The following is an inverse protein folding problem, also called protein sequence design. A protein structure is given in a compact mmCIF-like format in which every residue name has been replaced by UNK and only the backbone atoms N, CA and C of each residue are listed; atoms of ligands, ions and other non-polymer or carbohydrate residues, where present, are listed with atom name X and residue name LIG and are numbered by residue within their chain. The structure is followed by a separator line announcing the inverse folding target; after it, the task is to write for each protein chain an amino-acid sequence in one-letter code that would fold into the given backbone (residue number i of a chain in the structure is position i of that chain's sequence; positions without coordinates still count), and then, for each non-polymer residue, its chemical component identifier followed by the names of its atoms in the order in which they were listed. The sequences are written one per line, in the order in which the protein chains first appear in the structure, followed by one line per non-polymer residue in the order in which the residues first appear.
data_IF_241276919795
#
_entry.id   IF_241276919795
#
_cell.length_a   1.000
_cell.length_b   1.000
_cell.length_c   1.000
_cell.angle_alpha   90.00
_cell.angle_beta   90.00
_cell.angle_gamma   90.00
#
_symmetry.space_group_name_H-M   'P 1'
#
loop_
_entity.id
_entity.type
_entity.pdbx_description
1 polymer ?
#
# COMPACT_ATOMS: atom_id res chain seq x y z
N UNK A 1 0.10 29.02 -14.66
CA UNK A 1 0.70 28.68 -13.06
C UNK A 1 1.82 28.52 -13.83
N UNK A 2 3.14 28.60 -13.00
CA UNK A 2 4.11 28.22 -13.25
C UNK A 2 5.18 27.85 -11.70
N UNK A 3 5.42 26.91 -11.84
CA UNK A 3 4.97 25.04 -11.71
C UNK A 3 4.08 25.30 -11.69
N UNK A 4 3.51 24.37 -12.84
CA UNK A 4 1.89 23.62 -12.32
C UNK A 4 1.68 23.05 -10.97
N UNK A 5 0.48 23.13 -10.26
CA UNK A 5 0.35 22.65 -9.05
C UNK A 5 -1.15 22.25 -9.18
N UNK A 6 -1.39 21.50 -8.75
CA UNK A 6 -2.87 20.17 -8.38
C UNK A 6 -3.89 21.39 -7.61
N UNK A 7 -3.50 21.30 -6.33
CA UNK A 7 -4.12 22.22 -5.68
C UNK A 7 -4.70 23.48 -6.25
N UNK A 8 -4.23 24.25 -6.97
CA UNK A 8 -5.20 25.33 -7.20
C UNK A 8 -5.48 25.61 -8.21
N UNK A 9 -5.34 24.31 -9.44
CA UNK A 9 -6.15 23.97 -10.70
C UNK A 9 -6.84 23.14 -10.17
N UNK A 10 -7.48 22.62 -9.14
CA UNK A 10 -8.88 22.27 -8.44
C UNK A 10 -10.00 23.35 -7.89
N UNK A 11 -8.53 24.39 -6.85
CA UNK A 11 -9.66 25.27 -6.92
C UNK A 11 -10.06 25.85 -7.30
N UNK A 12 -9.42 26.54 -8.82
CA UNK A 12 -9.95 27.52 -9.80
C UNK A 12 -10.84 26.97 -10.52
N UNK A 13 -11.61 25.14 -10.54
CA UNK A 13 -11.98 24.32 -10.97
C UNK A 13 -13.22 24.08 -10.21
N UNK A 14 -13.20 24.34 -8.37
CA UNK A 14 -13.97 24.38 -7.69
C UNK A 14 -14.93 25.76 -7.67
N UNK A 15 -13.90 27.05 -7.70
CA UNK A 15 -14.79 28.07 -7.96
C UNK A 15 -15.60 28.45 -9.50
N UNK A 16 -15.16 27.48 -10.47
CA UNK A 16 -16.44 27.85 -11.23
C UNK A 16 -17.35 27.10 -11.33
N UNK A 17 -17.74 25.93 -10.56
CA UNK A 17 -18.85 25.24 -9.78
C UNK A 17 -20.01 26.29 -9.23
N UNK A 18 -21.31 26.74 -9.56
CA UNK A 18 -22.34 27.35 -9.46
C UNK A 18 -22.71 27.17 -7.82
N UNK A 19 -22.58 28.29 -6.97
CA UNK A 19 -23.48 28.25 -5.36
C UNK A 19 -24.01 27.41 -5.28
N UNK A 20 -25.43 27.27 -6.03
CA UNK A 20 -26.65 26.85 -5.63
C UNK A 20 -26.36 25.04 -5.57
N UNK A 21 -25.29 24.61 -5.78
CA UNK A 21 -25.07 23.15 -5.45
C UNK A 21 -24.41 22.85 -4.28
N UNK A 22 -24.88 21.74 -3.70
CA UNK A 22 -24.45 21.80 -2.39
C UNK A 22 -22.61 20.22 -2.30
N UNK A 23 -23.58 19.19 -3.44
CA UNK A 23 -22.38 18.86 -3.22
C UNK A 23 -21.50 18.39 -4.67
N UNK A 24 -19.81 18.77 -3.83
CA UNK A 24 -18.90 18.22 -5.13
C UNK A 24 -18.50 16.86 -5.17
N UNK A 25 -18.31 16.57 -6.50
CA UNK A 25 -17.59 15.41 -6.46
C UNK A 25 -15.98 16.02 -7.83
N UNK A 26 -14.95 15.50 -6.78
CA UNK A 26 -13.91 15.75 -7.70
C UNK A 26 -13.35 14.10 -8.01
N UNK A 27 -13.03 14.20 -9.67
CA UNK A 27 -12.58 12.79 -10.03
C UNK A 27 -11.36 13.41 -11.25
N UNK A 28 -10.76 12.56 -11.16
CA UNK A 28 -9.77 12.76 -12.33
C UNK A 28 -10.15 12.14 -13.97
N UNK A 29 -9.28 12.36 -14.46
CA UNK A 29 -10.28 12.14 -16.32
C UNK A 29 -9.84 10.51 -16.09
N UNK A 30 -8.98 9.50 -15.35
CA UNK A 30 -8.86 8.19 -15.37
C UNK A 30 -9.53 7.49 -14.00
N UNK A 31 -10.27 8.64 -13.33
CA UNK A 31 -11.58 7.53 -12.71
C UNK A 31 -12.61 7.81 -12.97
N UNK A 32 -13.96 6.40 -12.48
CA UNK A 32 -15.07 6.26 -13.00
C UNK A 32 -16.10 5.92 -11.74
N UNK A 33 -16.87 6.62 -11.48
CA UNK A 33 -18.24 6.09 -10.89
C UNK A 33 -18.65 5.45 -11.22
N UNK A 34 -19.19 3.95 -10.43
CA UNK A 34 -19.51 2.65 -10.77
C UNK A 34 -21.40 3.56 -10.98
N UNK A 35 -22.06 2.76 -11.67
CA UNK A 35 -23.50 3.24 -11.39
C UNK A 35 -23.99 2.91 -10.59
N UNK A 36 -25.26 3.55 -10.14
CA UNK A 36 -26.11 3.51 -8.90
C UNK A 36 -25.35 4.81 -7.63
N UNK A 37 -24.36 5.21 -8.32
CA UNK A 37 -23.52 6.29 -7.71
C UNK A 37 -24.13 7.82 -7.10
N UNK A 38 -24.99 7.95 -7.84
CA UNK A 38 -26.24 9.26 -7.49
C UNK A 38 -26.95 8.72 -6.53
N UNK A 39 -28.20 7.48 -6.76
CA UNK A 39 -29.15 6.95 -5.67
C UNK A 39 -28.37 6.94 -4.29
N UNK A 40 -26.76 6.18 -4.17
CA UNK A 40 -25.79 6.10 -2.98
C UNK A 40 -25.82 7.46 -2.45
N UNK A 41 -25.32 8.84 -2.67
CA UNK A 41 -25.13 10.19 -2.26
C UNK A 41 -26.20 10.20 -2.03
N UNK A 42 -27.37 10.22 -2.54
CA UNK A 42 -28.63 10.90 -1.79
C UNK A 42 -28.69 10.12 -0.89
N UNK A 43 -29.06 8.46 -0.35
CA UNK A 43 -29.41 8.32 0.35
C UNK A 43 -28.90 8.39 1.43
N UNK A 44 -27.02 8.44 1.83
CA UNK A 44 -25.98 8.53 2.76
C UNK A 44 -25.97 10.08 3.32
N UNK A 45 -26.22 11.13 1.73
CA UNK A 45 -26.15 12.66 2.18
C UNK A 45 -27.25 13.23 3.19
N UNK A 46 -26.74 13.34 4.16
CA UNK A 46 -28.01 14.21 5.75
C UNK A 46 -27.64 16.06 5.14
N UNK A 47 -28.07 16.52 5.72
CA UNK A 47 -28.50 17.94 5.89
C UNK A 47 -26.78 18.37 6.42
N UNK A 48 -26.37 17.96 6.86
CA UNK A 48 -24.56 18.22 8.08
C UNK A 48 -24.06 17.63 7.32
N UNK A 49 -23.53 16.62 6.49
CA UNK A 49 -22.77 16.21 5.99
C UNK A 49 -22.25 17.11 5.00
N UNK A 50 -20.79 16.96 5.49
CA UNK A 50 -19.65 17.92 4.94
C UNK A 50 -18.90 17.36 3.85
N UNK A 51 -18.55 15.41 4.10
CA UNK A 51 -17.41 14.93 3.52
C UNK A 51 -18.25 13.39 3.13
N UNK A 52 -18.25 12.94 2.43
CA UNK A 52 -18.38 11.82 1.86
C UNK A 52 -17.33 10.44 1.96
N UNK A 53 -16.83 9.12 2.75
CA UNK A 53 -15.80 8.47 2.32
C UNK A 53 -16.12 7.43 2.15
N UNK A 54 -15.68 6.96 0.67
CA UNK A 54 -16.37 5.73 0.05
C UNK A 54 -15.04 4.88 -0.45
N UNK A 55 -15.53 3.66 -0.90
CA UNK A 55 -14.69 2.79 -1.75
C UNK A 55 -14.14 3.43 -2.81
N UNK A 56 -12.53 3.32 -2.78
CA UNK A 56 -11.98 3.57 -4.55
C UNK A 56 -11.22 2.39 -4.65
N UNK A 57 -11.25 2.04 -5.73
CA UNK A 57 -10.48 0.70 -6.80
C UNK A 57 -9.45 1.15 -7.47
N UNK A 58 -8.53 0.82 -6.45
CA UNK A 58 -6.71 1.72 -7.81
C UNK A 58 -6.15 0.99 -8.52
N UNK A 59 -7.07 -0.36 -8.83
CA UNK A 59 -6.75 -1.58 -9.56
C UNK A 59 -5.61 -2.54 -9.12
N UNK A 60 -5.03 -3.77 -9.70
CA UNK A 60 -4.05 -4.63 -9.54
C UNK A 60 -4.67 -5.03 -7.76
N UNK A 61 -6.06 -5.39 -7.58
CA UNK A 61 -5.95 -5.88 -6.29
C UNK A 61 -6.03 -4.78 -5.30
N UNK A 62 -5.98 -3.63 -5.14
CA UNK A 62 -5.81 -2.58 -3.83
C UNK A 62 -6.95 -1.74 -4.17
N UNK A 63 -7.48 -1.69 -2.72
CA UNK A 63 -8.88 -0.66 -2.76
C UNK A 63 -8.81 -0.66 -1.50
N UNK A 64 -8.82 1.05 -1.41
CA UNK A 64 -9.27 1.38 0.17
C UNK A 64 -10.25 3.12 0.16
N UNK A 65 -10.34 3.38 1.07
CA UNK A 65 -11.07 4.44 1.20
C UNK A 65 -10.86 5.73 1.40
N UNK A 66 -11.56 6.69 0.15
CA UNK A 66 -11.10 8.09 -0.31
C UNK A 66 -12.43 8.75 0.07
N UNK A 67 -12.24 10.17 -0.47
CA UNK A 67 -12.77 11.63 0.89
C UNK A 67 -12.51 12.71 -0.54
N UNK A 68 -12.77 12.49 -2.13
CA UNK A 68 -12.96 13.49 -2.93
C UNK A 68 -14.09 13.94 -2.85
N UNK A 69 -15.20 13.56 -2.71
CA UNK A 69 -16.59 14.16 -2.19
C UNK A 69 -16.80 14.64 -1.27
N UNK A 70 -17.33 16.36 -1.32
CA UNK A 70 -17.70 17.17 -0.66
C UNK A 70 -18.51 18.26 -0.31
N UNK A 71 -18.63 18.97 0.17
CA UNK A 71 -19.58 20.13 0.41
C UNK A 71 -18.79 21.13 -0.58
N UNK A 72 -19.73 22.03 -1.33
CA UNK A 72 -19.51 22.70 -1.90
C UNK A 72 -18.69 23.95 -1.22
N UNK A 73 -19.11 24.36 -0.26
CA UNK A 73 -18.96 25.59 0.59
C UNK A 73 -17.84 24.81 1.57
N UNK A 74 -17.12 25.80 1.84
CA UNK A 74 -15.98 25.69 3.09
C UNK A 74 -14.84 24.90 3.25
N UNK A 75 -14.40 24.30 1.76
CA UNK A 75 -13.19 23.67 1.89
C UNK A 75 -12.32 24.30 0.18
N UNK A 76 -11.19 24.14 0.75
CA UNK A 76 -10.19 24.42 -0.72
C UNK A 76 -9.17 23.22 -0.65
N UNK A 77 -8.52 23.17 -2.15
CA UNK A 77 -7.55 22.00 -1.89
C UNK A 77 -5.96 22.08 -1.62
N UNK A 78 -5.54 21.25 -1.28
CA UNK A 78 -4.09 21.76 -0.59
C UNK A 78 -2.97 20.75 -1.07
N UNK A 79 -1.99 21.06 -0.92
CA UNK A 79 -0.71 20.77 -1.76
C UNK A 79 -0.60 20.35 -2.83
N UNK A 80 0.80 21.11 -3.68
CA UNK A 80 0.96 21.01 -4.74
C UNK A 80 0.60 19.47 -5.93
N UNK A 81 1.32 18.52 -4.78
CA UNK A 81 0.56 17.28 -5.57
C UNK A 81 0.30 16.41 -4.20
N UNK A 82 -0.68 15.06 -5.02
CA UNK A 82 -1.46 14.75 -3.68
C UNK A 82 -1.98 15.27 -3.14
N UNK A 83 -3.11 16.13 -3.99
CA UNK A 83 -3.71 17.09 -2.63
C UNK A 83 -4.83 16.25 -2.26
N UNK A 84 -5.90 16.88 -1.52
CA UNK A 84 -6.80 16.67 -0.78
C UNK A 84 -7.65 17.86 -0.37
N UNK A 85 -8.85 17.89 -0.68
CA UNK A 85 -9.61 18.94 0.02
C UNK A 85 -9.62 19.09 1.58
N UNK A 86 -9.42 20.04 1.76
CA UNK A 86 -9.17 20.73 3.50
C UNK A 86 -10.46 21.69 4.16
N UNK A 87 -11.10 21.58 5.24
CA UNK A 87 -12.02 22.63 5.73
C UNK A 87 -11.18 23.66 5.89
N UNK A 88 -11.44 25.19 5.46
CA UNK A 88 -11.40 26.77 5.46
C UNK A 88 -11.38 27.00 6.38
N UNK A 89 -11.68 26.57 8.15
CA UNK A 89 -11.94 26.74 9.20
C UNK A 89 -13.41 27.49 9.22
N UNK A 90 -14.20 27.58 8.11
CA UNK A 90 -15.38 28.13 8.10
C UNK A 90 -16.56 26.96 8.97
N UNK A 91 -16.38 26.04 8.68
CA UNK A 91 -16.99 24.34 8.69
C UNK A 91 -16.46 23.39 9.82
N UNK A 92 -17.01 22.88 10.14
CA UNK A 92 -17.29 21.51 11.02
C UNK A 92 -17.27 20.29 10.07
N UNK A 93 -16.22 19.42 10.14
CA UNK A 93 -16.32 18.30 8.87
C UNK A 93 -17.49 17.35 9.89
N UNK A 94 -17.93 17.12 9.27
CA UNK A 94 -19.01 15.86 9.30
C UNK A 94 -19.43 14.47 8.12
N UNK A 95 -18.90 13.95 8.57
CA UNK A 95 -18.39 12.42 7.50
C UNK A 95 -19.60 11.57 7.51
N UNK A 96 -20.28 11.35 6.10
CA UNK A 96 -21.22 10.54 5.69
C UNK A 96 -19.69 9.05 5.67
N UNK A 97 -20.65 7.58 5.36
CA UNK A 97 -19.61 6.88 5.22
C UNK A 97 -20.29 5.61 4.32
N UNK A 98 -20.16 5.22 3.06
CA UNK A 98 -21.00 4.27 2.44
C UNK A 98 -19.83 3.07 1.67
N UNK A 99 -20.32 2.02 1.47
CA UNK A 99 -19.33 0.63 1.32
C UNK A 99 -19.78 0.04 -0.50
N UNK A 100 -21.27 0.98 -0.85
CA UNK A 100 -22.03 1.01 -2.28
C UNK A 100 -20.75 1.52 -3.43
N UNK A 101 -20.66 3.12 -2.80
CA UNK A 101 -20.19 3.70 -3.61
C UNK A 101 -18.65 3.53 -3.75
N UNK A 102 -18.55 3.37 -5.38
CA UNK A 102 -17.21 2.73 -5.81
C UNK A 102 -16.94 3.79 -7.26
N UNK A 103 -15.71 4.65 -6.42
CA UNK A 103 -15.43 4.82 -7.81
C UNK A 103 -13.58 3.90 -8.73
N UNK A 104 -13.67 3.91 -9.48
CA UNK A 104 -12.73 2.80 -10.33
C UNK A 104 -11.81 3.54 -10.98
N UNK A 105 -10.14 3.49 -11.15
CA UNK A 105 -9.41 4.28 -11.19
C UNK A 105 -8.70 3.23 -12.58
N UNK A 106 -8.84 3.99 -13.69
CA UNK A 106 -8.40 3.16 -14.47
C UNK A 106 -6.95 3.89 -15.40
N UNK A 107 -5.98 3.70 -14.65
CA UNK A 107 -4.36 4.19 -14.96
C UNK A 107 -3.97 4.05 -16.26
N UNK A 108 -3.58 5.31 -17.04
CA UNK A 108 -2.76 5.60 -18.25
C UNK A 108 -1.33 4.72 -18.21
N UNK A 109 -0.75 3.61 -18.77
CA UNK A 109 0.60 3.53 -18.07
C UNK A 109 1.57 4.60 -19.00
N UNK A 110 1.10 5.44 -20.27
CA UNK A 110 1.83 6.14 -20.91
C UNK A 110 1.92 7.41 -20.18
N UNK A 111 1.14 7.79 -18.77
CA UNK A 111 1.65 8.95 -17.75
C UNK A 111 2.31 9.22 -17.69
N UNK A 112 3.31 10.26 -17.75
CA UNK A 112 4.72 10.14 -17.58
C UNK A 112 4.32 11.08 -15.67
N UNK A 113 5.43 10.66 -15.28
CA UNK A 113 5.39 10.82 -13.71
C UNK A 113 6.41 12.23 -13.32
N UNK A 114 7.40 12.30 -14.22
CA UNK A 114 8.56 13.26 -14.41
C UNK A 114 8.38 14.73 -13.37
N UNK A 115 7.70 15.08 -13.33
CA UNK A 115 7.05 16.27 -12.77
C UNK A 115 6.75 16.05 -10.96
N UNK A 116 6.57 14.82 -11.08
CA UNK A 116 5.98 14.33 -9.16
C UNK A 116 6.84 14.76 -7.92
N UNK A 117 8.38 14.39 -8.53
CA UNK A 117 9.80 14.35 -7.60
C UNK A 117 10.02 16.10 -7.16
N UNK A 118 9.47 17.04 -8.40
CA UNK A 118 9.64 18.01 -8.19
C UNK A 118 8.72 18.76 -7.25
N UNK A 119 7.38 18.66 -7.47
CA UNK A 119 6.70 19.25 -6.92
C UNK A 119 6.13 18.40 -5.10
N UNK A 120 6.86 17.21 -4.85
CA UNK A 120 6.62 17.02 -3.80
C UNK A 120 8.15 17.32 -2.72
N UNK A 121 9.12 18.23 -3.85
CA UNK A 121 10.02 18.62 -2.84
C UNK A 121 9.88 20.58 -2.85
N UNK A 122 8.95 20.95 -3.46
CA UNK A 122 7.89 22.28 -3.38
C UNK A 122 7.12 21.74 -2.19
N UNK A 123 6.45 20.86 -2.41
CA UNK A 123 5.58 20.37 -0.35
C UNK A 123 6.22 20.15 0.36
N UNK A 124 7.40 19.58 0.31
CA UNK A 124 8.12 19.82 2.05
C UNK A 124 8.45 20.53 1.94
N UNK A 125 9.00 22.25 0.92
CA UNK A 125 9.68 23.30 1.09
C UNK A 125 8.53 24.19 1.69
N UNK A 126 7.58 23.67 1.41
CA UNK A 126 6.19 25.22 1.64
C UNK A 126 5.54 24.57 3.05
N UNK A 127 5.48 22.95 3.37
CA UNK A 127 5.08 22.67 4.36
C UNK A 127 5.84 21.64 5.09
N UNK A 128 7.24 21.75 5.82
CA UNK A 128 8.08 21.48 6.50
C UNK A 128 8.10 20.26 7.50
N UNK A 129 6.62 20.40 8.12
CA UNK A 129 6.27 19.45 9.49
C UNK A 129 4.93 19.04 8.75
N UNK A 130 4.50 18.62 7.53
CA UNK A 130 3.33 18.10 7.22
C UNK A 130 4.28 16.22 6.97
N UNK A 131 3.60 15.32 8.08
CA UNK A 131 3.89 13.83 8.09
C UNK A 131 3.15 13.28 5.98
N UNK A 132 2.45 13.93 5.81
CA UNK A 132 1.61 13.84 4.37
C UNK A 132 2.88 14.13 3.04
N UNK A 133 3.49 15.28 3.11
CA UNK A 133 4.52 15.54 2.37
C UNK A 133 5.66 14.57 2.37
N UNK A 134 6.08 15.16 3.97
CA UNK A 134 7.54 14.17 3.75
C UNK A 134 7.63 12.69 3.68
N UNK A 135 6.43 12.01 3.87
CA UNK A 135 6.04 10.30 3.51
C UNK A 135 6.13 10.11 2.30
N UNK A 136 5.48 11.23 0.82
CA UNK A 136 5.36 10.86 -0.46
C UNK A 136 6.62 11.36 -0.75
N UNK A 137 6.98 12.59 -0.61
CA UNK A 137 8.62 13.00 -1.11
C UNK A 137 9.72 11.77 -0.75
N UNK A 138 9.58 10.97 0.18
CA UNK A 138 10.47 9.72 0.76
C UNK A 138 10.42 8.99 -0.57
N UNK A 139 9.11 8.55 -0.46
CA UNK A 139 8.42 7.50 -1.37
C UNK A 139 8.88 7.43 -2.10
N UNK A 140 8.84 9.15 -3.08
CA UNK A 140 9.33 8.83 -4.82
C UNK A 140 10.66 9.31 -5.08
N UNK A 141 11.32 8.94 -3.92
CA UNK A 141 12.79 9.20 -4.20
C UNK A 141 13.66 8.08 -4.50
N UNK A 142 12.26 6.71 -3.47
CA UNK A 142 12.74 5.59 -3.77
C UNK A 142 12.19 4.59 -4.80
N UNK A 143 11.56 5.64 -5.75
CA UNK A 143 11.01 4.98 -6.90
C UNK A 143 11.95 5.86 -8.61
N UNK A 144 12.73 6.53 -7.65
CA UNK A 144 13.88 7.14 -8.53
C UNK A 144 15.56 6.61 -8.59
N UNK A 145 14.74 5.56 -7.12
CA UNK A 145 16.69 4.90 -7.04
C UNK A 145 17.18 5.94 -6.02
N UNK A 146 17.17 7.20 -5.65
CA UNK A 146 17.78 7.93 -4.79
C UNK A 146 18.17 7.64 -3.65
N UNK A 147 18.82 6.36 -3.26
CA UNK A 147 18.51 5.81 -1.91
C UNK A 147 18.54 6.70 -1.02
N UNK A 148 20.36 7.25 -1.23
CA UNK A 148 20.65 8.02 -0.07
C UNK A 148 19.95 9.33 0.63
N UNK A 149 19.05 9.42 -0.27
CA UNK A 149 18.56 10.87 -0.14
C UNK A 149 16.98 10.38 0.35
N UNK A 150 16.57 8.88 0.20
CA UNK A 150 15.28 8.88 0.43
C UNK A 150 16.12 7.84 2.03
N UNK A 151 16.98 7.59 2.07
CA UNK A 151 17.06 7.37 3.96
C UNK A 151 16.78 8.35 4.86
N UNK A 152 17.37 9.63 4.16
CA UNK A 152 17.42 11.31 4.66
C UNK A 152 16.15 11.24 5.18
N UNK A 153 15.26 11.05 4.15
CA UNK A 153 13.43 11.60 3.84
C UNK A 153 12.98 10.70 5.15
N UNK A 154 13.40 9.60 4.91
CA UNK A 154 12.26 8.84 5.67
C UNK A 154 12.68 8.79 7.01
N UNK A 155 14.03 9.38 7.44
CA UNK A 155 13.91 9.57 9.15
C UNK A 155 13.34 10.75 9.45
N UNK A 156 13.26 11.84 8.42
CA UNK A 156 12.36 13.03 8.67
C UNK A 156 11.09 12.72 9.18
N UNK A 157 10.94 12.07 8.10
CA UNK A 157 9.38 11.43 8.12
C UNK A 157 8.96 10.18 9.63
N UNK A 158 9.65 9.72 9.69
CA UNK A 158 9.63 8.54 10.62
C UNK A 158 9.88 9.47 12.20
N UNK A 159 10.58 10.77 12.22
CA UNK A 159 10.82 11.87 13.37
C UNK A 159 9.87 12.67 13.85
N UNK A 160 8.95 12.72 12.49
CA UNK A 160 8.04 13.39 12.69
C UNK A 160 6.81 13.35 13.65
N UNK A 161 6.55 13.96 14.67
CA UNK A 161 5.67 13.88 15.96
C UNK A 161 4.00 13.22 15.41
N UNK A 162 3.49 13.96 14.11
CA UNK A 162 2.82 13.40 13.48
C UNK A 162 2.31 12.54 12.44
N UNK A 163 3.49 11.78 12.66
CA UNK A 163 3.23 10.65 11.58
C UNK A 163 3.20 10.07 12.66
N UNK A 164 2.12 9.70 13.08
CA UNK A 164 1.36 8.46 13.89
C UNK A 164 0.46 7.36 13.54
N UNK A 165 0.34 6.76 12.23
CA UNK A 165 -0.36 6.12 11.69
C UNK A 165 0.58 5.11 11.36
N UNK A 166 0.39 3.75 11.80
CA UNK A 166 1.31 2.68 12.14
C UNK A 166 1.65 1.96 10.77
N UNK A 167 0.52 1.84 9.75
CA UNK A 167 0.67 1.44 8.46
C UNK A 167 1.40 2.19 7.48
N UNK A 168 1.48 3.48 7.48
CA UNK A 168 2.24 3.72 6.35
C UNK A 168 4.25 4.22 7.43
N UNK A 169 3.99 4.71 8.25
CA UNK A 169 5.29 4.41 8.98
C UNK A 169 5.86 2.72 9.44
N UNK A 170 5.10 1.78 8.87
CA UNK A 170 5.65 0.18 8.71
C UNK A 170 5.73 0.55 7.20
N UNK A 171 5.32 1.02 6.53
CA UNK A 171 5.65 1.36 5.05
C UNK A 171 7.59 2.18 4.65
N UNK A 172 7.14 3.08 5.28
CA UNK A 172 8.57 4.01 5.11
C UNK A 172 9.79 2.98 6.08
N UNK A 173 9.59 2.50 6.99
CA UNK A 173 10.29 1.36 7.71
C UNK A 173 11.12 0.42 6.56
N UNK A 174 10.08 -0.31 5.67
CA UNK A 174 10.36 -1.35 4.85
C UNK A 174 10.89 -0.71 3.69
N UNK A 175 10.63 0.64 2.99
CA UNK A 175 11.11 1.62 2.21
C UNK A 175 12.72 1.70 2.77
N UNK A 176 12.89 1.98 4.15
CA UNK A 176 14.37 2.10 4.77
C UNK A 176 14.88 0.62 4.35
N UNK A 177 14.42 -0.26 4.74
CA UNK A 177 15.20 -1.81 4.54
C UNK A 177 15.66 -2.10 3.14
N UNK A 178 14.85 -1.40 2.27
CA UNK A 178 14.92 -1.47 1.06
C UNK A 178 15.93 -0.98 0.09
N UNK A 179 15.88 0.72 1.02
CA UNK A 179 17.37 1.77 0.34
C UNK A 179 18.52 1.30 0.86
N UNK A 180 18.78 0.75 2.14
CA UNK A 180 19.63 -0.06 2.47
C UNK A 180 20.28 -1.31 2.00
N UNK A 181 19.31 -1.99 1.49
CA UNK A 181 19.91 -3.11 1.01
C UNK A 181 20.51 -2.73 -0.29
N UNK A 182 19.76 -1.72 -0.86
CA UNK A 182 20.33 -0.92 -2.42
C UNK A 182 21.91 -0.17 -2.26
N UNK A 183 22.10 0.45 -1.16
CA UNK A 183 23.22 0.68 -0.41
C UNK A 183 24.50 -0.60 -0.24
N UNK A 184 23.85 -1.77 0.05
CA UNK A 184 25.00 -2.66 0.32
C UNK A 184 24.97 -2.49 1.87
N UNK A 185 24.06 -2.05 2.64
CA UNK A 185 24.34 -2.20 4.31
C UNK A 185 23.46 -3.21 4.79
N UNK A 186 23.50 -4.01 5.00
CA UNK A 186 22.61 -5.51 5.08
C UNK A 186 21.95 -5.18 6.47
N UNK A 187 23.67 -5.07 7.60
CA UNK A 187 22.93 -5.33 8.75
C UNK A 187 21.61 -4.40 9.01
N UNK A 188 21.67 -2.92 8.29
CA UNK A 188 20.53 -2.02 8.19
C UNK A 188 19.38 -2.31 7.76
N UNK A 189 19.65 -2.92 6.65
CA UNK A 189 18.26 -3.18 5.83
C UNK A 189 17.63 -4.22 6.71
N UNK A 190 18.21 -5.21 7.52
CA UNK A 190 17.34 -5.94 7.73
C UNK A 190 16.55 -5.57 9.32
N UNK A 191 17.54 -4.88 10.07
CA UNK A 191 17.33 -3.91 11.50
C UNK A 191 15.84 -3.34 10.97
N UNK A 192 15.76 -2.78 9.88
CA UNK A 192 14.95 -1.59 9.74
C UNK A 192 13.51 -2.84 9.34
N UNK A 193 13.45 -3.78 8.65
CA UNK A 193 12.63 -4.70 7.90
C UNK A 193 12.02 -5.13 9.55
N UNK A 194 12.64 -5.73 10.58
CA UNK A 194 12.28 -6.17 11.47
C UNK A 194 11.38 -4.98 12.85
N UNK A 195 11.99 -4.00 12.38
CA UNK A 195 11.27 -3.03 13.16
C UNK A 195 9.77 -2.81 12.11
N UNK A 196 10.07 -2.83 11.16
CA UNK A 196 8.40 -2.70 10.28
C UNK A 196 7.77 -3.70 10.74
N UNK A 197 7.90 -4.75 10.96
CA UNK A 197 6.85 -5.99 11.30
C UNK A 197 6.64 -5.54 12.62
N UNK A 198 7.41 -5.43 13.63
CA UNK A 198 6.81 -4.46 15.05
C UNK A 198 6.29 -3.35 15.00
N UNK A 199 6.03 -2.54 13.58
CA UNK A 199 5.17 -1.49 14.15
C UNK A 199 4.38 -1.67 13.67
N UNK A 200 3.49 -2.53 12.16
CA UNK A 200 2.27 -3.15 12.53
C UNK A 200 2.43 -4.84 12.38
N UNK A 201 2.30 -4.90 13.26
CA UNK A 201 2.66 -6.75 13.20
C UNK A 201 0.95 -7.70 12.83
N UNK A 202 -0.01 -6.81 12.97
CA UNK A 202 -1.17 -7.35 11.95
C UNK A 202 -1.45 -6.89 10.12
N UNK A 203 -0.37 -6.80 9.85
CA UNK A 203 -0.20 -6.45 8.63
C UNK A 203 0.78 -7.90 7.62
N UNK A 204 0.70 -8.15 6.65
CA UNK A 204 1.17 -9.68 6.16
C UNK A 204 2.74 -8.76 5.33
N UNK A 205 2.98 -7.29 4.74
CA UNK A 205 3.83 -7.03 3.92
C UNK A 205 4.86 -6.82 5.00
N UNK A 206 5.47 -6.43 5.59
CA UNK A 206 6.51 -6.53 6.25
C UNK A 206 7.21 -7.98 6.80
N UNK A 207 5.90 -9.03 7.06
CA UNK A 207 6.30 -9.92 7.49
C UNK A 207 7.13 -10.83 6.14
N UNK A 208 6.04 -10.76 4.96
CA UNK A 208 6.50 -11.65 3.91
C UNK A 208 7.99 -10.75 3.25
N UNK A 209 8.23 -9.37 3.57
CA UNK A 209 9.27 -9.15 2.86
C UNK A 209 10.66 -9.74 4.01
N UNK A 210 10.49 -9.74 4.88
CA UNK A 210 11.16 -10.40 6.13
C UNK A 210 11.30 -11.27 5.30
N UNK A 211 10.55 -12.23 4.93
CA UNK A 211 10.60 -13.97 4.52
C UNK A 211 11.35 -13.67 3.48
N UNK A 212 11.20 -12.91 2.04
CA UNK A 212 12.24 -12.58 1.00
C UNK A 212 13.34 -12.51 1.58
N UNK A 213 13.92 -11.37 2.49
CA UNK A 213 15.16 -11.08 2.45
C UNK A 213 15.69 -12.71 3.14
N UNK A 214 14.83 -13.47 4.43
CA UNK A 214 15.72 -14.53 5.11
C UNK A 214 15.88 -15.94 3.86
N UNK A 215 14.99 -15.51 3.10
CA UNK A 215 14.97 -16.55 1.83
C UNK A 215 16.44 -16.16 0.80
N UNK A 216 16.51 -15.10 0.77
CA UNK A 216 17.53 -14.51 -0.23
C UNK A 216 19.17 -14.90 0.19
N UNK A 217 19.03 -15.50 1.89
CA UNK A 217 20.55 -15.44 2.33
C UNK A 217 20.44 -16.99 3.27
N UNK A 218 19.13 -17.86 2.31
CA UNK A 218 19.36 -19.39 2.13
C UNK A 218 19.11 -19.48 4.15
N UNK A 219 18.11 -18.37 4.68
CA UNK A 219 18.08 -18.44 6.18
C UNK A 219 16.80 -19.69 6.57
N UNK A 220 16.54 -20.68 6.01
CA UNK A 220 15.29 -21.14 5.82
C UNK A 220 14.31 -21.21 7.26
N UNK A 221 14.92 -21.60 8.90
CA UNK A 221 14.24 -21.42 9.68
C UNK A 221 13.46 -20.07 10.04
N UNK A 222 14.52 -18.55 9.60
CA UNK A 222 13.81 -17.16 9.91
C UNK A 222 12.82 -17.32 8.97
N UNK A 223 13.08 -17.45 7.57
CA UNK A 223 11.93 -17.57 6.61
C UNK A 223 10.69 -18.02 6.19
N UNK A 224 10.91 -19.29 7.13
CA UNK A 224 9.65 -20.18 7.66
C UNK A 224 9.00 -19.77 8.61
N UNK A 225 9.26 -19.31 9.56
CA UNK A 225 9.04 -18.56 10.76
C UNK A 225 8.04 -17.21 10.47
N UNK A 226 8.78 -16.11 9.67
CA UNK A 226 8.43 -15.54 8.98
C UNK A 226 6.90 -15.15 8.01
N UNK A 227 7.19 -16.20 7.16
CA UNK A 227 6.34 -16.60 6.33
C UNK A 227 4.95 -16.97 7.13
N UNK A 228 5.08 -17.98 7.91
CA UNK A 228 3.67 -18.57 8.68
C UNK A 228 3.26 -17.70 9.46
N UNK A 229 3.74 -16.55 10.32
CA UNK A 229 3.70 -15.49 10.83
C UNK A 229 2.97 -14.35 9.69
N UNK A 230 3.25 -14.26 8.76
CA UNK A 230 2.24 -13.64 7.93
C UNK A 230 0.91 -14.70 7.21
N UNK A 231 0.79 -15.46 7.24
CA UNK A 231 -0.26 -16.74 6.81
C UNK A 231 -1.36 -16.66 8.17
N UNK A 232 -0.92 -16.45 9.76
CA UNK A 232 -1.40 -16.18 10.44
C UNK A 232 -2.67 -14.77 10.51
N UNK A 233 -2.07 -13.58 9.42
CA UNK A 233 -2.98 -12.48 9.20
C UNK A 233 -4.29 -12.98 8.16
N UNK A 234 -5.32 -13.18 8.73
CA UNK A 234 -6.66 -13.03 8.15
C UNK A 234 -7.18 -11.58 7.75
N UNK A 235 -7.14 -10.67 8.46
CA UNK A 235 -8.07 -9.55 8.14
C UNK A 235 -7.32 -8.75 7.06
N UNK A 236 -7.49 -8.86 5.72
CA UNK A 236 -7.06 -7.73 5.08
C UNK A 236 -7.66 -6.11 4.66
N UNK A 237 -6.90 -5.32 5.02
CA UNK A 237 -7.11 -3.92 5.48
C UNK A 237 -7.19 -3.02 3.89
N UNK A 238 -8.25 -2.11 4.13
CA UNK A 238 -8.60 -1.45 2.74
C UNK A 238 -7.31 -0.51 2.90
N UNK A 239 -6.32 -0.27 2.62
CA UNK A 239 -5.13 0.82 2.49
C UNK A 239 -4.86 0.79 1.70
N UNK A 240 -3.84 2.05 1.49
CA UNK A 240 -2.86 2.26 -0.26
C UNK A 240 -1.64 2.00 0.32
N UNK A 241 -1.84 1.25 1.47
CA UNK A 241 -0.09 0.73 1.64
C UNK A 241 -0.03 -0.97 1.76
N UNK A 242 -0.79 -1.41 1.05
CA UNK A 242 -1.61 -2.83 0.53
C UNK A 242 -0.72 -2.70 0.21
N UNK A 243 0.20 -4.28 -0.30
CA UNK A 243 0.82 -5.34 -1.67
C UNK A 243 -0.03 -6.41 -1.79
N UNK A 244 -0.50 -6.44 -2.83
CA UNK A 244 -1.72 -7.67 -2.97
C UNK A 244 -0.66 -8.75 -3.70
N UNK A 245 0.31 -8.65 -3.36
CA UNK A 245 1.14 -9.67 -3.79
C UNK A 245 1.32 -10.78 -2.93
N UNK A 246 1.46 -9.81 -1.56
CA UNK A 246 1.46 -10.75 -0.33
C UNK A 246 0.14 -11.46 0.20
N UNK A 247 -1.04 -11.83 -0.46
CA UNK A 247 -2.00 -11.67 -0.05
C UNK A 247 -2.67 -13.45 -1.13
N UNK A 248 -1.45 -13.63 -2.03
CA UNK A 248 -1.96 -14.64 -3.36
C UNK A 248 -0.81 -15.94 -2.87
N UNK A 249 -0.19 -16.26 -3.35
CA UNK A 249 0.71 -17.44 -3.43
C UNK A 249 1.87 -17.53 -2.66
N UNK A 250 2.40 -15.96 -2.94
CA UNK A 250 3.93 -15.38 -2.32
C UNK A 250 4.31 -16.41 -1.32
N UNK A 251 3.31 -15.72 -0.33
CA UNK A 251 3.72 -16.76 1.23
C UNK A 251 3.97 -17.98 1.59
N UNK A 252 2.98 -18.71 1.10
CA UNK A 252 2.95 -19.97 0.42
C UNK A 252 4.53 -20.66 0.33
N UNK A 253 4.52 -20.67 -1.03
CA UNK A 253 5.62 -20.63 -1.62
C UNK A 253 6.87 -20.08 -0.60
N UNK A 254 6.83 -19.56 -0.42
CA UNK A 254 8.17 -18.88 0.60
C UNK A 254 8.51 -20.21 1.77
N UNK A 255 6.91 -20.71 2.33
CA UNK A 255 7.19 -21.03 3.41
C UNK A 255 7.87 -22.71 3.31
N UNK A 256 6.62 -23.24 1.76
CA UNK A 256 7.19 -24.74 1.22
C UNK A 256 8.52 -24.54 0.74
N UNK A 257 9.10 -23.79 0.28
CA UNK A 257 10.88 -23.97 -0.21
C UNK A 257 11.25 -24.01 1.24
N UNK A 258 11.19 -23.13 2.11
CA UNK A 258 12.08 -23.13 3.07
C UNK A 258 11.57 -24.67 4.26
N UNK A 259 10.29 -25.09 4.56
CA UNK A 259 10.34 -26.03 4.82
C UNK A 259 10.62 -27.38 4.13
N UNK A 260 11.23 -27.07 3.35
CA UNK A 260 11.29 -28.35 1.96
C UNK A 260 12.78 -28.22 2.29
N UNK A 261 13.78 -27.36 2.62
CA UNK A 261 15.16 -27.16 2.70
C UNK A 261 15.66 -27.18 3.91
N UNK A 262 14.44 -27.29 4.89
CA UNK A 262 14.50 -27.58 6.56
C UNK A 262 14.09 -29.23 6.91
N UNK A 263 13.91 -30.04 5.42
CA UNK A 263 13.31 -31.87 5.50
C UNK A 263 11.83 -31.59 6.27
N UNK A 264 11.32 -30.60 6.53
CA UNK A 264 9.79 -30.73 6.73
C UNK A 264 8.87 -31.24 5.40
N UNK A 265 8.97 -32.64 4.98
CA UNK A 265 8.60 -32.55 3.55
C UNK A 265 6.37 -32.39 3.73
N UNK A 266 6.12 -32.80 4.52
CA UNK A 266 4.88 -32.81 5.03
C UNK A 266 4.55 -31.30 5.15
N UNK A 267 5.22 -30.25 5.55
CA UNK A 267 4.32 -28.80 5.76
C UNK A 267 5.09 -28.09 4.13
N UNK A 268 6.41 -28.77 3.50
CA UNK A 268 6.67 -28.56 2.31
C UNK A 268 5.61 -28.73 1.45
N UNK A 269 4.79 -29.89 1.13
CA UNK A 269 3.79 -30.63 0.49
C UNK A 269 2.13 -29.48 1.25
N UNK A 270 2.02 -29.47 1.98
CA UNK A 270 0.84 -28.49 2.44
C UNK A 270 0.98 -27.20 1.93
N UNK A 271 1.88 -26.28 2.11
CA UNK A 271 2.33 -24.87 1.57
C UNK A 271 2.59 -24.99 0.30
N UNK A 272 3.20 -25.97 -0.88
CA UNK A 272 2.97 -26.46 -1.94
C UNK A 272 1.55 -26.16 -2.63
N UNK A 273 0.31 -26.83 -2.42
CA UNK A 273 -0.25 -27.35 -2.43
C UNK A 273 -1.26 -25.63 -2.16
N UNK A 274 -1.65 -24.70 -1.31
CA UNK A 274 -1.71 -23.84 -0.90
C UNK A 274 -1.21 -22.87 -2.23
N UNK A 275 0.14 -22.53 -2.57
CA UNK A 275 0.70 -22.30 -3.29
C UNK A 275 0.11 -22.38 -5.19
N UNK A 276 0.00 -23.22 -5.36
CA UNK A 276 -0.19 -23.86 -6.87
C UNK A 276 -2.19 -23.38 -6.82
N UNK A 277 -2.43 -23.90 -5.60
CA UNK A 277 -4.09 -23.36 -5.53
C UNK A 277 -4.38 -21.98 -5.88
N UNK A 278 -3.81 -21.26 -5.41
CA UNK A 278 -4.30 -19.53 -5.76
C UNK A 278 -3.03 -19.09 -7.21
N UNK A 279 -2.42 -19.91 -7.43
CA UNK A 279 -1.92 -19.53 -8.83
C UNK A 279 -1.19 -20.39 -9.74
N UNK A 280 -2.22 -21.03 -10.41
CA UNK A 280 -2.23 -22.50 -11.05
C UNK A 280 -1.50 -22.30 -12.45
N UNK A 281 -1.54 -20.96 -12.93
CA UNK A 281 -0.51 -20.72 -13.96
C UNK A 281 0.77 -20.29 -13.44
N UNK A 282 1.27 -20.70 -12.51
CA UNK A 282 2.82 -20.81 -12.56
C UNK A 282 3.37 -21.78 -12.48
N UNK A 283 3.89 -21.92 -13.41
CA UNK A 283 4.83 -23.55 -13.85
C UNK A 283 5.64 -23.68 -12.59
N UNK A 284 6.51 -22.61 -11.90
CA UNK A 284 7.33 -22.73 -11.17
C UNK A 284 6.61 -23.34 -9.89
N UNK A 285 5.59 -23.13 -9.21
CA UNK A 285 5.03 -23.38 -8.29
C UNK A 285 4.82 -24.85 -8.15
N UNK A 286 4.00 -24.99 -9.44
CA UNK A 286 3.52 -26.93 -10.02
C UNK A 286 4.76 -27.91 -9.87
N UNK A 287 5.99 -27.23 -10.64
CA UNK A 287 7.02 -28.04 -10.32
C UNK A 287 7.87 -27.90 -9.13
N UNK A 288 7.85 -26.92 -8.41
CA UNK A 288 8.11 -26.90 -6.58
C UNK A 288 7.13 -28.04 -6.08
N UNK A 289 5.69 -28.37 -6.26
CA UNK A 289 5.25 -29.00 -5.81
C UNK A 289 5.16 -30.60 -6.29
N UNK A 290 5.55 -31.10 -7.29
CA UNK A 290 6.23 -32.43 -7.96
C UNK A 290 7.40 -32.66 -7.35
N UNK A 291 8.22 -32.04 -6.83
CA UNK A 291 8.91 -32.56 -5.93
C UNK A 291 9.12 -32.40 -4.52
N UNK A 292 7.90 -31.95 -3.58
CA UNK A 292 7.60 -32.10 -2.70
C UNK A 292 6.43 -33.65 -2.52
N UNK A 293 6.02 -33.70 -3.51
CA UNK A 293 5.07 -34.98 -3.40
C UNK A 293 5.99 -36.28 -3.42
N UNK A 294 7.19 -36.29 -4.46
CA UNK A 294 8.22 -37.10 -4.73
C UNK A 294 8.82 -37.13 -3.24
N UNK A 295 9.24 -35.92 -2.84
CA UNK A 295 10.21 -36.29 -1.23
C UNK A 295 9.11 -37.18 -0.34
N UNK A 296 7.95 -36.47 0.08
CA UNK A 296 6.84 -37.52 0.78
C UNK A 296 6.81 -38.45 0.57
N UNK A 297 6.82 -39.01 -0.48
CA UNK A 297 6.32 -40.20 -0.95
C UNK A 297 8.08 -41.23 -0.77
N UNK A 298 8.98 -41.09 -0.95
CA UNK A 298 10.36 -41.20 -0.56
C UNK A 298 10.52 -41.82 0.98
N UNK A 299 9.88 -41.28 1.80
CA UNK A 299 9.97 -41.22 3.35
C UNK A 299 9.04 -42.44 3.77
N UNK A 300 7.98 -42.62 3.10
CA UNK A 300 6.69 -43.36 3.40
C UNK A 300 7.58 -44.47 3.15
N UNK A 301 8.49 -44.89 2.23
CA UNK A 301 8.64 -46.24 1.44
C UNK A 301 10.01 -46.12 2.17
N UNK A 302 10.87 -46.01 2.93
CA UNK A 302 12.35 -45.46 3.54
C UNK A 302 11.79 -45.53 5.36
N UNK A 303 10.73 -45.27 5.54
CA UNK A 303 10.25 -45.71 6.91
C UNK A 303 9.92 -47.43 7.19
N UNK A 304 9.33 -48.23 6.21
CA UNK A 304 8.80 -49.35 6.40
C UNK A 304 9.87 -50.17 6.63
N UNK A 305 10.92 -49.87 6.54
CA UNK A 305 12.34 -51.19 6.21
C UNK A 305 12.75 -50.72 7.88
#
# INVERSE_FOLDING_TARGET
VSPWRFDRARDAALALIPREYDVCISLDLDEVLEPGWREEIERVWQENTTRLRYKFDWGCGISFYYEKIHHRHGYHWHHPVHEYPVPDGRITEVYAHTDKLLVRHLPDPSKSRGQYLDLLKLAVTEDPHCPRNAFYYARELTFYSMWGEAVVALFKYLDNPKANWPNERCYAMRLLGKSYAALGVEAQSLAWRKKASEEAPNTREPWVELAEYYYSKAKWQECLSAAEQALTIKDKQAVYTMDPSVWGAKPFDLAAVSAYNLGLYDKALMYGESAVELAPEDERLSSNLAFYKKRCSDELVGSSD
#
